data_IF_448133393632
#
_entry.id   IF_448133393632
#
_cell.length_a   1.000
_cell.length_b   1.000
_cell.length_c   1.000
_cell.angle_alpha   90.00
_cell.angle_beta   90.00
_cell.angle_gamma   90.00
#
_symmetry.space_group_name_H-M   'P 1'
#
loop_
_entity.id
_entity.type
_entity.pdbx_description
1 polymer ?
#
# COMPACT_ATOMS: atom_id res chain seq x y z
N UNK A 1 19.16 -45.15 -17.96
CA UNK A 1 18.15 -43.68 -18.25
C UNK A 1 17.16 -44.31 -18.44
N UNK A 2 16.32 -43.49 -17.11
CA UNK A 2 14.69 -43.47 -17.59
C UNK A 2 14.01 -43.52 -18.67
N UNK A 3 13.32 -43.86 -19.57
CA UNK A 3 12.43 -43.71 -20.42
C UNK A 3 12.04 -42.20 -20.69
N UNK A 4 11.72 -41.78 -19.80
CA UNK A 4 11.10 -40.06 -19.67
C UNK A 4 11.54 -39.48 -19.28
N UNK A 5 13.30 -39.61 -19.04
CA UNK A 5 14.32 -38.30 -18.78
C UNK A 5 14.74 -38.56 -19.91
N UNK A 6 15.01 -39.33 -20.56
CA UNK A 6 15.41 -39.80 -22.34
C UNK A 6 14.38 -38.79 -23.21
N UNK A 7 13.01 -39.11 -22.78
CA UNK A 7 11.67 -38.13 -23.95
C UNK A 7 12.34 -36.59 -23.26
N UNK A 8 12.24 -35.97 -22.26
CA UNK A 8 12.75 -34.98 -21.98
C UNK A 8 14.10 -34.79 -22.61
N UNK A 9 14.93 -35.26 -22.77
CA UNK A 9 16.51 -34.76 -23.24
C UNK A 9 16.25 -34.36 -24.62
N UNK A 10 15.49 -35.59 -25.62
CA UNK A 10 15.05 -35.51 -27.00
C UNK A 10 14.27 -34.12 -26.70
N UNK A 11 13.14 -33.57 -26.01
CA UNK A 11 12.42 -32.35 -26.68
C UNK A 11 13.11 -31.05 -26.82
N UNK A 12 13.99 -31.40 -25.22
CA UNK A 12 15.86 -29.79 -25.25
C UNK A 12 16.41 -29.62 -26.32
N UNK A 13 16.64 -31.16 -26.76
CA UNK A 13 17.54 -31.28 -28.24
C UNK A 13 16.93 -30.25 -29.23
N UNK A 14 15.30 -30.43 -29.52
CA UNK A 14 14.78 -29.84 -30.70
C UNK A 14 14.40 -28.68 -30.64
N UNK A 15 14.97 -28.19 -29.61
CA UNK A 15 14.27 -26.49 -29.09
C UNK A 15 15.65 -25.93 -29.45
N UNK A 16 16.50 -26.61 -29.46
CA UNK A 16 18.44 -25.86 -29.68
C UNK A 16 18.27 -26.09 -31.48
N UNK A 17 18.15 -27.46 -31.68
CA UNK A 17 18.45 -27.68 -32.97
C UNK A 17 17.57 -27.90 -34.20
N UNK A 18 16.02 -27.68 -33.77
CA UNK A 18 15.78 -27.92 -35.15
C UNK A 18 14.60 -26.69 -35.54
N UNK A 19 15.10 -26.08 -36.76
CA UNK A 19 14.65 -24.84 -37.76
C UNK A 19 13.33 -25.25 -38.22
N UNK A 20 12.91 -26.40 -38.16
CA UNK A 20 11.38 -26.74 -38.46
C UNK A 20 9.67 -26.25 -37.32
N UNK A 21 9.40 -25.64 -37.91
CA UNK A 21 8.76 -24.44 -36.93
C UNK A 21 7.01 -25.65 -36.22
N UNK A 22 7.19 -26.75 -37.41
CA UNK A 22 5.85 -27.36 -37.09
C UNK A 22 6.71 -28.93 -35.95
N UNK A 23 7.36 -28.94 -36.03
CA UNK A 23 8.30 -30.18 -35.15
C UNK A 23 8.77 -29.61 -33.94
N UNK A 24 9.26 -28.30 -33.74
CA UNK A 24 8.95 -27.33 -32.60
C UNK A 24 7.33 -27.23 -31.97
N UNK A 25 6.65 -26.83 -32.42
CA UNK A 25 5.12 -26.64 -31.74
C UNK A 25 5.01 -28.43 -31.41
N UNK A 26 4.97 -29.12 -32.15
CA UNK A 26 4.58 -30.87 -31.17
C UNK A 26 5.88 -30.72 -30.52
N UNK A 27 6.83 -30.84 -30.34
CA UNK A 27 7.68 -30.62 -29.05
C UNK A 27 7.13 -30.29 -27.69
N UNK A 28 6.47 -28.39 -27.67
CA UNK A 28 6.25 -28.02 -27.14
C UNK A 28 5.02 -28.98 -26.59
N UNK A 29 4.22 -28.95 -27.02
CA UNK A 29 3.05 -29.92 -26.34
C UNK A 29 3.45 -31.32 -26.02
N UNK A 30 4.10 -31.73 -26.31
CA UNK A 30 4.87 -33.18 -25.94
C UNK A 30 5.57 -32.65 -24.75
N UNK A 31 6.64 -31.82 -24.30
CA UNK A 31 7.13 -31.44 -23.39
C UNK A 31 6.55 -30.76 -22.10
N UNK A 32 5.49 -29.88 -22.49
CA UNK A 32 4.13 -29.52 -21.84
C UNK A 32 3.48 -30.59 -21.03
N UNK A 33 3.24 -32.13 -21.28
CA UNK A 33 2.62 -33.13 -21.16
C UNK A 33 3.49 -33.59 -20.16
N UNK A 34 5.00 -33.96 -20.73
CA UNK A 34 5.69 -35.09 -19.65
C UNK A 34 5.69 -33.78 -18.40
N UNK A 35 5.99 -32.64 -18.53
CA UNK A 35 5.77 -31.54 -17.25
C UNK A 35 5.01 -32.06 -15.78
N UNK A 36 3.58 -32.63 -16.71
CA UNK A 36 2.23 -33.07 -15.52
C UNK A 36 3.08 -34.57 -15.02
N UNK A 37 3.95 -35.37 -15.55
CA UNK A 37 4.06 -36.35 -14.42
C UNK A 37 5.16 -36.04 -13.58
N UNK A 38 4.38 -36.92 -12.10
CA UNK A 38 4.94 -36.66 -10.56
C UNK A 38 6.63 -36.81 -11.13
N UNK A 39 6.66 -38.31 -11.73
CA UNK A 39 8.04 -38.69 -11.42
C UNK A 39 9.15 -37.33 -12.54
N UNK A 40 8.64 -36.66 -13.15
CA UNK A 40 9.74 -35.83 -13.86
C UNK A 40 9.94 -34.90 -12.65
N UNK A 41 9.01 -34.44 -12.18
CA UNK A 41 8.78 -33.64 -10.67
C UNK A 41 9.99 -34.43 -9.37
N UNK A 42 9.71 -35.64 -9.25
CA UNK A 42 10.48 -36.31 -8.68
C UNK A 42 12.41 -36.49 -8.90
N UNK A 43 12.39 -35.92 -10.46
CA UNK A 43 13.82 -36.39 -10.74
C UNK A 43 14.49 -35.14 -10.86
N UNK A 44 13.47 -33.60 -11.12
CA UNK A 44 14.32 -32.65 -11.08
C UNK A 44 14.52 -32.00 -10.03
N UNK A 45 14.08 -32.45 -9.05
CA UNK A 45 13.98 -31.83 -7.31
C UNK A 45 15.10 -32.63 -6.65
N UNK A 46 15.92 -33.43 -6.73
CA UNK A 46 16.58 -34.42 -6.53
C UNK A 46 17.88 -32.88 -5.82
N UNK A 47 18.14 -32.87 -5.24
CA UNK A 47 19.37 -32.03 -4.70
C UNK A 47 20.80 -33.30 -5.19
N UNK A 48 21.56 -32.38 -5.84
CA UNK A 48 22.51 -33.50 -6.45
C UNK A 48 23.74 -33.57 -5.32
N UNK A 49 23.84 -34.76 -4.60
CA UNK A 49 24.84 -34.47 -3.46
C UNK A 49 26.19 -34.90 -3.83
N UNK A 50 26.12 -35.75 -5.36
CA UNK A 50 27.25 -36.39 -6.02
C UNK A 50 27.62 -35.97 -7.21
N UNK A 51 29.08 -35.25 -6.99
CA UNK A 51 29.53 -34.19 -8.35
C UNK A 51 30.21 -35.36 -9.54
N UNK A 52 29.94 -36.96 -9.36
CA UNK A 52 30.04 -37.93 -10.48
C UNK A 52 28.43 -37.84 -11.25
N UNK A 53 27.42 -37.85 -10.46
CA UNK A 53 25.97 -38.15 -10.44
C UNK A 53 25.62 -36.61 -11.60
N UNK A 54 26.04 -35.84 -10.92
CA UNK A 54 25.67 -33.97 -11.50
C UNK A 54 26.04 -34.22 -12.82
N UNK A 55 27.40 -34.68 -13.48
CA UNK A 55 27.22 -34.32 -14.48
C UNK A 55 26.64 -34.91 -15.50
N UNK A 56 25.31 -35.99 -15.38
CA UNK A 56 24.96 -36.05 -16.27
C UNK A 56 23.08 -36.97 -15.76
N UNK A 57 22.96 -35.55 -14.78
CA UNK A 57 21.08 -35.63 -14.45
C UNK A 57 20.92 -34.09 -14.71
N UNK A 58 19.52 -34.32 -15.17
CA UNK A 58 18.64 -32.95 -16.17
C UNK A 58 18.61 -32.42 -14.62
N UNK A 59 18.43 -30.69 -14.68
CA UNK A 59 18.03 -30.11 -13.51
C UNK A 59 17.04 -28.87 -14.31
N UNK A 60 16.29 -28.66 -13.36
CA UNK A 60 15.37 -27.55 -13.65
C UNK A 60 16.16 -26.27 -13.91
N UNK A 61 17.61 -25.79 -13.28
CA UNK A 61 17.86 -24.58 -14.16
C UNK A 61 18.48 -25.20 -15.93
N UNK A 62 18.82 -26.25 -16.16
CA UNK A 62 19.41 -26.51 -17.49
C UNK A 62 18.07 -26.67 -18.11
N UNK A 63 16.93 -26.87 -17.45
CA UNK A 63 15.98 -26.69 -18.88
C UNK A 63 15.34 -25.50 -18.65
N UNK A 64 15.15 -24.89 -17.71
CA UNK A 64 15.36 -22.94 -17.66
C UNK A 64 16.00 -22.52 -18.64
N UNK A 65 17.56 -22.81 -19.04
CA UNK A 65 18.39 -21.81 -19.92
C UNK A 65 17.91 -21.90 -21.41
N UNK A 66 18.01 -23.75 -21.86
CA UNK A 66 17.17 -24.16 -22.95
C UNK A 66 15.83 -23.40 -23.23
N UNK A 67 15.00 -23.76 -22.73
CA UNK A 67 13.85 -22.85 -23.05
C UNK A 67 13.80 -21.68 -23.28
N UNK A 68 14.69 -20.74 -22.17
CA UNK A 68 15.27 -19.40 -22.55
C UNK A 68 15.33 -18.76 -23.52
N UNK A 69 16.90 -19.33 -23.90
CA UNK A 69 16.88 -19.35 -25.24
C UNK A 69 16.01 -19.35 -26.68
N UNK A 70 15.35 -20.49 -26.26
CA UNK A 70 14.11 -20.90 -27.82
C UNK A 70 13.27 -19.73 -27.22
N UNK A 71 12.68 -19.30 -26.42
CA UNK A 71 11.49 -18.14 -26.11
C UNK A 71 11.85 -16.83 -26.45
N UNK A 72 13.86 -16.52 -26.32
CA UNK A 72 14.08 -15.08 -26.79
C UNK A 72 14.02 -15.30 -28.25
N UNK A 73 14.67 -16.50 -28.87
CA UNK A 73 14.40 -16.69 -30.51
C UNK A 73 13.30 -16.59 -31.19
N UNK A 74 12.28 -17.44 -30.54
CA UNK A 74 10.81 -17.50 -31.01
C UNK A 74 9.96 -15.90 -30.82
N UNK A 75 10.42 -15.35 -30.12
CA UNK A 75 9.95 -14.00 -29.69
C UNK A 75 10.58 -12.71 -30.76
N UNK A 76 11.60 -13.03 -31.15
CA UNK A 76 12.87 -12.44 -32.21
C UNK A 76 12.39 -12.23 -33.18
N UNK A 77 11.76 -13.58 -33.67
CA UNK A 77 11.67 -14.68 -35.05
C UNK A 77 10.22 -13.69 -35.33
N UNK A 78 9.15 -13.58 -33.95
CA UNK A 78 7.42 -13.18 -34.64
C UNK A 78 7.42 -11.34 -34.65
N UNK A 79 8.87 -10.91 -34.23
CA UNK A 79 8.73 -9.90 -34.17
C UNK A 79 9.35 -9.17 -35.36
N UNK A 80 10.35 -9.71 -36.38
CA UNK A 80 10.90 -9.65 -37.29
C UNK A 80 9.65 -9.80 -38.20
N UNK A 81 9.08 -11.13 -38.55
CA UNK A 81 8.24 -11.60 -39.40
C UNK A 81 7.01 -10.85 -39.62
N UNK A 82 6.40 -10.29 -38.03
CA UNK A 82 5.13 -10.03 -38.20
C UNK A 82 4.30 -8.37 -38.33
N UNK A 83 3.54 -8.17 -38.97
CA UNK A 83 2.80 -6.78 -39.16
C UNK A 83 2.02 -7.04 -37.81
N UNK A 84 1.92 -5.75 -36.92
CA UNK A 84 1.27 -5.73 -35.56
C UNK A 84 -0.26 -5.75 -35.57
N UNK A 85 -0.57 -7.05 -35.66
CA UNK A 85 -2.43 -7.68 -35.95
C UNK A 85 -2.81 -8.91 -34.78
N UNK A 86 -3.86 -9.22 -34.46
CA UNK A 86 -4.03 -9.66 -33.69
C UNK A 86 -3.59 -11.74 -33.45
N UNK A 87 -3.03 -11.75 -35.07
CA UNK A 87 -2.41 -12.89 -34.98
C UNK A 87 -1.16 -12.85 -34.77
N UNK A 88 -0.63 -11.94 -34.56
CA UNK A 88 0.79 -11.66 -34.31
C UNK A 88 0.79 -11.74 -31.93
N UNK A 89 -0.21 -11.27 -31.58
CA UNK A 89 -0.57 -11.49 -30.29
C UNK A 89 -0.79 -12.86 -29.61
N UNK A 90 -1.66 -13.98 -30.66
CA UNK A 90 -1.73 -15.26 -30.52
C UNK A 90 -0.49 -15.82 -30.61
N UNK A 91 0.62 -15.40 -31.28
CA UNK A 91 2.42 -15.98 -31.75
C UNK A 91 2.88 -15.80 -30.42
N UNK A 92 2.64 -14.77 -29.92
CA UNK A 92 3.66 -14.21 -28.74
C UNK A 92 2.89 -14.76 -27.25
N UNK A 93 1.89 -14.96 -27.14
CA UNK A 93 1.43 -15.75 -26.04
C UNK A 93 1.73 -17.44 -26.25
N UNK A 94 1.79 -17.86 -27.47
CA UNK A 94 2.44 -18.66 -27.49
C UNK A 94 3.43 -19.58 -27.53
N UNK A 95 4.59 -18.66 -27.65
CA UNK A 95 6.04 -18.60 -27.34
C UNK A 95 6.15 -18.26 -25.90
N UNK A 96 5.51 -17.07 -25.15
CA UNK A 96 5.52 -17.12 -23.60
C UNK A 96 5.07 -17.80 -22.93
N UNK A 97 3.85 -19.72 -23.54
CA UNK A 97 3.49 -19.98 -22.69
C UNK A 97 4.10 -21.02 -22.27
N UNK A 98 5.01 -21.69 -22.84
CA UNK A 98 6.12 -22.61 -22.53
C UNK A 98 6.78 -21.99 -21.20
N UNK A 99 8.00 -20.93 -21.45
CA UNK A 99 8.55 -20.40 -20.67
C UNK A 99 7.75 -20.35 -19.31
N UNK A 100 6.53 -19.68 -19.13
CA UNK A 100 5.71 -19.63 -18.21
C UNK A 100 5.70 -20.86 -17.39
N UNK A 101 4.47 -22.14 -18.13
CA UNK A 101 4.84 -23.48 -17.87
C UNK A 101 5.71 -23.44 -16.72
N UNK A 102 6.89 -23.79 -17.34
CA UNK A 102 8.17 -24.46 -16.65
C UNK A 102 8.73 -23.49 -15.38
N UNK A 103 8.07 -22.16 -15.60
CA UNK A 103 8.64 -21.04 -14.30
C UNK A 103 7.72 -22.09 -13.31
N UNK A 104 5.87 -21.80 -13.08
CA UNK A 104 5.08 -22.30 -12.82
C UNK A 104 5.48 -23.34 -12.18
N UNK A 105 5.27 -24.72 -13.09
CA UNK A 105 6.11 -26.29 -12.79
C UNK A 105 7.07 -26.21 -11.61
N UNK A 106 7.91 -25.20 -11.92
CA UNK A 106 9.64 -25.66 -11.00
C UNK A 106 9.22 -24.87 -9.67
N UNK A 107 8.01 -23.73 -9.48
CA UNK A 107 7.92 -23.38 -8.36
C UNK A 107 6.60 -23.61 -7.69
N UNK A 108 5.89 -24.29 -7.89
CA UNK A 108 4.81 -25.38 -7.52
C UNK A 108 5.24 -25.72 -6.02
N UNK A 109 6.17 -26.47 -5.98
CA UNK A 109 6.39 -26.42 -4.23
C UNK A 109 7.59 -25.93 -3.48
N UNK A 110 8.45 -25.04 -4.55
CA UNK A 110 9.10 -24.31 -3.58
C UNK A 110 10.13 -23.97 -4.86
N UNK A 111 10.79 -22.34 -4.46
CA UNK A 111 11.57 -21.70 -5.74
C UNK A 111 12.66 -22.25 -5.99
N UNK A 112 13.04 -23.64 -7.07
CA UNK A 112 13.50 -24.72 -7.39
C UNK A 112 14.70 -23.93 -8.59
N UNK A 113 14.34 -22.53 -8.93
CA UNK A 113 15.69 -22.30 -10.04
C UNK A 113 15.93 -21.13 -9.33
N UNK A 114 17.27 -21.20 -9.85
CA UNK A 114 18.04 -19.88 -9.62
C UNK A 114 17.60 -18.45 -9.88
N UNK A 115 17.86 -17.71 -8.87
CA UNK A 115 16.85 -16.39 -9.27
C UNK A 115 17.13 -15.05 -10.30
N UNK A 116 19.04 -15.24 -10.13
CA UNK A 116 19.47 -14.11 -11.12
C UNK A 116 19.16 -14.81 -12.65
N UNK A 117 19.23 -15.78 -13.17
CA UNK A 117 18.67 -16.14 -14.59
C UNK A 117 17.25 -15.81 -14.73
N UNK A 118 16.63 -16.25 -13.88
CA UNK A 118 14.68 -16.20 -13.83
C UNK A 118 14.67 -14.54 -14.12
N UNK A 119 14.81 -13.53 -12.82
CA UNK A 119 15.06 -12.54 -13.11
C UNK A 119 15.77 -11.65 -14.22
N UNK A 120 16.04 -11.93 -14.43
CA UNK A 120 17.32 -11.36 -16.23
C UNK A 120 16.82 -11.68 -16.76
N UNK A 121 15.84 -12.91 -17.08
CA UNK A 121 15.54 -13.14 -18.49
C UNK A 121 14.06 -12.06 -18.81
N UNK A 122 13.45 -12.57 -17.81
CA UNK A 122 12.01 -11.66 -17.62
C UNK A 122 12.29 -9.90 -17.73
N UNK A 123 12.74 -9.16 -16.82
CA UNK A 123 13.52 -7.92 -16.40
C UNK A 123 14.40 -7.21 -17.67
N UNK A 124 14.90 -8.11 -18.63
CA UNK A 124 15.45 -7.40 -19.78
C UNK A 124 14.77 -8.15 -20.80
N UNK A 125 13.75 -8.79 -21.18
CA UNK A 125 12.73 -8.39 -21.80
C UNK A 125 11.75 -7.19 -21.36
N UNK A 126 10.97 -7.32 -20.82
CA UNK A 126 9.87 -6.27 -20.21
C UNK A 126 10.59 -4.62 -20.25
N UNK A 127 11.51 -4.44 -20.12
CA UNK A 127 12.53 -2.92 -19.79
C UNK A 127 12.64 -3.12 -21.40
N UNK A 128 13.03 -3.98 -22.42
CA UNK A 128 14.05 -3.26 -23.38
C UNK A 128 13.05 -2.60 -23.93
N UNK A 129 13.97 -1.72 -25.08
CA UNK A 129 12.79 -0.77 -26.23
C UNK A 129 12.33 -1.73 -27.27
N UNK A 130 13.09 -3.01 -27.62
CA UNK A 130 12.97 -3.69 -28.25
C UNK A 130 10.97 -4.21 -28.33
N UNK A 131 10.63 -4.24 -26.85
CA UNK A 131 9.21 -4.68 -26.34
C UNK A 131 8.49 -3.41 -25.49
N UNK A 132 8.68 -2.68 -25.71
CA UNK A 132 8.23 -1.76 -25.13
C UNK A 132 7.34 -1.33 -24.89
N UNK A 133 6.61 -1.39 -26.44
CA UNK A 133 5.59 -1.32 -27.52
C UNK A 133 4.92 -2.52 -27.73
N UNK A 134 5.33 -3.75 -27.21
CA UNK A 134 4.24 -4.73 -27.66
C UNK A 134 3.01 -5.04 -26.00
N UNK A 135 2.09 -4.76 -26.24
CA UNK A 135 1.02 -5.06 -24.72
C UNK A 135 1.20 -5.86 -24.24
N UNK A 136 0.98 -7.28 -25.32
CA UNK A 136 0.76 -8.77 -24.58
C UNK A 136 2.00 -9.11 -24.23
N UNK A 137 3.54 -8.82 -24.32
CA UNK A 137 4.18 -9.11 -23.94
C UNK A 137 5.03 -8.78 -22.59
N UNK A 138 4.10 -7.86 -22.67
CA UNK A 138 4.75 -7.01 -20.98
C UNK A 138 3.73 -7.11 -19.89
N UNK A 139 2.26 -7.87 -20.45
CA UNK A 139 1.06 -7.81 -19.64
C UNK A 139 1.74 -9.31 -19.24
N UNK A 140 1.66 -10.50 -20.07
CA UNK A 140 1.80 -11.73 -20.21
C UNK A 140 3.18 -12.05 -18.91
N UNK A 141 4.55 -11.21 -19.35
CA UNK A 141 5.69 -11.28 -18.47
C UNK A 141 5.48 -10.36 -17.31
N UNK A 142 5.06 -9.60 -17.07
CA UNK A 142 4.32 -8.78 -15.64
C UNK A 142 3.53 -9.33 -15.07
N UNK A 143 2.73 -10.25 -15.71
CA UNK A 143 2.08 -10.98 -14.40
C UNK A 143 2.59 -12.09 -14.24
N UNK A 144 3.65 -13.18 -14.45
CA UNK A 144 4.41 -13.99 -14.51
C UNK A 144 5.60 -13.86 -13.11
N UNK A 145 6.12 -12.44 -13.77
CA UNK A 145 7.19 -11.80 -13.02
C UNK A 145 6.20 -11.72 -11.15
N UNK A 146 5.25 -11.31 -11.03
CA UNK A 146 4.60 -10.57 -10.09
C UNK A 146 3.94 -12.14 -9.46
N UNK A 147 3.16 -12.86 -10.11
CA UNK A 147 2.91 -13.78 -9.00
C UNK A 147 3.37 -15.31 -9.12
N UNK A 148 4.73 -15.52 -9.64
CA UNK A 148 5.41 -16.87 -9.60
C UNK A 148 6.90 -16.34 -9.29
N UNK A 149 7.12 -14.84 -9.33
CA UNK A 149 8.62 -15.06 -9.39
C UNK A 149 8.49 -14.38 -7.80
N UNK A 150 8.56 -12.95 -7.95
CA UNK A 150 8.27 -11.95 -7.25
C UNK A 150 7.39 -12.37 -5.99
N UNK A 151 6.59 -12.81 -5.97
CA UNK A 151 5.88 -14.08 -4.85
C UNK A 151 6.90 -14.55 -3.76
N UNK A 152 7.83 -14.77 -4.11
CA UNK A 152 8.76 -15.43 -3.37
C UNK A 152 9.78 -15.28 -3.02
N UNK A 153 10.14 -15.04 -1.59
CA UNK A 153 11.15 -14.54 -0.93
C UNK A 153 12.91 -14.31 -1.61
N UNK A 154 13.17 -15.62 -2.17
CA UNK A 154 14.36 -16.49 -2.75
C UNK A 154 14.58 -15.05 -4.07
N UNK A 155 13.56 -15.07 -4.54
CA UNK A 155 13.89 -14.40 -5.73
C UNK A 155 13.81 -12.78 -5.61
N UNK A 156 12.60 -11.96 -4.98
CA UNK A 156 12.53 -10.93 -3.88
C UNK A 156 14.46 -10.03 -3.91
N UNK A 157 15.33 -10.73 -2.74
CA UNK A 157 16.03 -10.75 -2.58
C UNK A 157 17.44 -10.92 -3.57
N UNK A 158 16.91 -11.86 -4.91
CA UNK A 158 18.04 -11.23 -5.94
C UNK A 158 17.79 -9.84 -6.98
N UNK A 159 17.22 -9.12 -6.58
CA UNK A 159 16.73 -8.18 -7.43
C UNK A 159 17.71 -6.98 -6.88
N UNK A 160 18.09 -6.06 -8.13
CA UNK A 160 19.37 -5.24 -7.89
C UNK A 160 18.78 -4.11 -7.63
N UNK A 161 19.09 -3.01 -7.18
CA UNK A 161 18.55 -1.50 -7.11
C UNK A 161 17.92 -0.93 -8.35
N UNK A 162 18.91 -1.34 -9.79
CA UNK A 162 18.77 -0.70 -11.06
C UNK A 162 16.90 -1.34 -11.35
N UNK A 163 17.35 -2.35 -10.83
CA UNK A 163 16.21 -3.34 -11.80
C UNK A 163 14.53 -3.04 -10.18
N UNK A 164 14.63 -2.86 -9.22
CA UNK A 164 13.29 -2.70 -8.59
C UNK A 164 13.34 -0.87 -8.82
N UNK A 165 14.00 0.19 -9.35
CA UNK A 165 14.35 1.40 -9.97
C UNK A 165 13.37 1.80 -11.10
N UNK A 166 13.78 0.28 -12.35
CA UNK A 166 13.18 -0.10 -13.47
C UNK A 166 11.44 -0.93 -13.43
N UNK A 167 11.47 -1.23 -13.04
CA UNK A 167 10.46 -1.95 -12.55
C UNK A 167 9.26 -1.09 -11.67
N UNK A 168 9.76 -0.01 -11.19
CA UNK A 168 8.83 0.80 -10.28
C UNK A 168 8.39 1.72 -11.20
N UNK A 169 9.42 2.64 -12.50
CA UNK A 169 9.31 3.25 -12.86
C UNK A 169 8.41 2.79 -14.32
N UNK A 170 8.88 1.42 -14.79
CA UNK A 170 7.82 1.11 -15.88
C UNK A 170 6.46 1.00 -15.02
N UNK A 171 5.71 0.26 -14.17
CA UNK A 171 4.65 0.85 -13.34
C UNK A 171 4.15 1.59 -13.00
N UNK A 172 4.73 2.60 -13.06
CA UNK A 172 4.04 3.80 -12.73
C UNK A 172 3.84 4.56 -14.04
N UNK A 173 4.39 4.12 -14.97
CA UNK A 173 3.90 4.53 -16.20
C UNK A 173 3.16 3.73 -17.23
N UNK A 174 2.88 2.27 -16.97
CA UNK A 174 1.69 1.53 -17.23
C UNK A 174 0.46 1.83 -16.46
N UNK A 175 0.65 2.56 -15.02
CA UNK A 175 -0.50 3.02 -14.18
C UNK A 175 -1.26 4.31 -14.22
N UNK A 176 -0.29 5.02 -15.03
CA UNK A 176 -0.98 6.20 -15.17
C UNK A 176 -2.13 6.12 -16.22
N UNK A 177 -3.43 7.04 -15.41
CA UNK A 177 -4.60 7.26 -16.72
C UNK A 177 -5.08 7.42 -17.96
N UNK A 178 -3.25 8.18 -18.21
CA UNK A 178 -3.11 8.61 -19.88
C UNK A 178 -2.91 7.82 -20.44
N UNK A 179 -2.22 6.31 -20.03
CA UNK A 179 -1.66 5.23 -21.07
C UNK A 179 -2.05 5.07 -22.18
N UNK A 180 -1.96 5.47 -23.15
CA UNK A 180 -2.52 4.95 -24.18
C UNK A 180 -2.09 3.73 -25.30
N UNK A 181 -1.19 2.85 -24.37
CA UNK A 181 -0.93 2.11 -24.84
C UNK A 181 -1.60 0.45 -24.38
N UNK A 182 -2.37 0.81 -23.31
CA UNK A 182 -3.38 -0.32 -23.36
C UNK A 182 -4.26 0.00 -22.60
N UNK A 183 -5.67 -1.11 -22.71
CA UNK A 183 -6.88 -0.76 -22.29
C UNK A 183 -7.14 -0.27 -21.06
N UNK A 184 -8.03 0.99 -20.46
CA UNK A 184 -8.42 1.26 -19.43
C UNK A 184 -8.68 -0.01 -18.26
N UNK A 185 -8.93 -0.58 -18.79
CA UNK A 185 -9.28 -2.01 -17.90
C UNK A 185 -8.28 -2.75 -17.73
N UNK A 186 -6.96 -2.72 -17.79
CA UNK A 186 -6.04 -3.09 -17.54
C UNK A 186 -5.02 -1.71 -16.35
N UNK A 187 -5.26 -0.98 -16.80
CA UNK A 187 -4.95 0.06 -15.59
C UNK A 187 -5.26 -0.23 -14.00
N UNK A 188 -6.12 -1.30 -14.00
CA UNK A 188 -6.21 -1.77 -12.77
C UNK A 188 -5.43 -2.66 -12.27
N UNK A 189 -4.97 -3.77 -13.47
CA UNK A 189 -4.28 -4.80 -12.89
C UNK A 189 -2.53 -3.87 -12.72
N UNK A 190 -2.09 -3.13 -13.57
CA UNK A 190 -0.39 -2.36 -13.61
C UNK A 190 -0.73 -1.80 -12.34
N UNK A 191 -1.81 -1.09 -11.87
CA UNK A 191 -1.75 -0.30 -10.55
C UNK A 191 -1.77 -1.24 -9.37
N UNK A 192 -2.04 -2.81 -9.74
CA UNK A 192 -2.06 -3.60 -8.16
C UNK A 192 -0.37 -4.59 -8.42
N UNK A 193 0.09 -4.40 -9.65
CA UNK A 193 1.20 -4.95 -9.72
C UNK A 193 2.25 -3.71 -8.61
N UNK A 194 2.11 -2.52 -9.41
CA UNK A 194 3.13 -1.00 -8.71
C UNK A 194 2.94 -1.59 -7.10
N UNK A 195 1.56 -1.43 -6.75
CA UNK A 195 1.22 -1.82 -5.53
C UNK A 195 1.95 -2.90 -4.87
N UNK A 196 2.20 -4.21 -5.26
CA UNK A 196 2.50 -5.33 -4.73
C UNK A 196 4.22 -5.22 -4.83
N UNK A 197 4.99 -4.31 -5.96
CA UNK A 197 6.28 -3.89 -5.76
C UNK A 197 6.43 -3.28 -4.95
N UNK A 198 5.82 -1.87 -4.50
CA UNK A 198 6.26 -0.81 -3.46
C UNK A 198 5.95 -1.54 -1.67
N UNK A 199 5.35 -2.30 -1.39
CA UNK A 199 4.52 -3.15 -0.43
C UNK A 199 5.99 -4.24 -0.70
N UNK A 200 6.56 -4.88 -1.40
CA UNK A 200 7.94 -5.41 -1.46
C UNK A 200 9.13 -4.84 -0.85
N UNK A 201 9.11 -3.59 -1.59
CA UNK A 201 10.45 -2.55 -1.77
C UNK A 201 10.23 -2.06 -0.58
N UNK A 202 9.27 -1.67 0.31
CA UNK A 202 8.92 -1.35 1.56
C UNK A 202 9.87 -2.19 2.44
N UNK A 203 9.28 -3.46 2.53
CA UNK A 203 9.90 -4.85 3.24
C UNK A 203 11.00 -4.74 3.37
N UNK A 204 11.51 -5.05 1.68
CA UNK A 204 12.75 -5.78 1.44
C UNK A 204 13.92 -4.57 1.39
N UNK A 205 13.53 -4.11 0.63
CA UNK A 205 14.95 -3.14 0.27
C UNK A 205 14.78 -1.79 1.21
N UNK A 206 15.77 -2.17 2.57
CA UNK A 206 16.35 -1.04 2.99
C UNK A 206 17.13 0.08 2.81
N UNK A 207 16.74 0.89 2.14
CA UNK A 207 17.56 2.06 1.43
C UNK A 207 18.17 2.95 2.13
N UNK A 208 19.87 2.96 2.32
CA UNK A 208 20.46 3.95 2.33
C UNK A 208 19.16 5.43 2.03
N UNK A 209 18.90 6.36 2.71
CA UNK A 209 17.84 7.21 2.97
C UNK A 209 18.03 8.33 1.53
N UNK A 210 19.33 8.43 1.38
CA UNK A 210 19.72 9.41 0.81
C UNK A 210 20.39 9.26 -0.34
N UNK A 211 20.16 7.88 -1.23
CA UNK A 211 20.91 7.80 -2.48
C UNK A 211 19.70 7.46 -3.49
N UNK A 212 18.90 6.80 -3.12
CA UNK A 212 17.17 6.23 -4.62
C UNK A 212 17.11 7.36 -4.80
N UNK A 213 17.08 7.79 -6.00
CA UNK A 213 15.95 8.79 -7.07
C UNK A 213 14.29 8.25 -7.18
N UNK A 214 14.24 7.01 -6.78
CA UNK A 214 13.27 6.14 -7.51
C UNK A 214 12.43 6.73 -5.73
N UNK A 215 12.42 6.49 -5.08
CA UNK A 215 11.86 7.06 -3.34
C UNK A 215 10.97 8.62 -4.11
N UNK A 216 12.19 9.49 -4.40
CA UNK A 216 11.28 10.67 -4.83
C UNK A 216 10.44 10.57 -5.97
N UNK A 217 10.50 9.89 -7.07
CA UNK A 217 9.73 9.29 -8.37
C UNK A 217 8.66 8.76 -7.94
N UNK A 218 8.61 7.93 -7.14
CA UNK A 218 7.13 7.36 -6.76
C UNK A 218 6.80 8.37 -5.72
N UNK A 219 7.29 9.09 -4.64
CA UNK A 219 6.50 9.96 -3.96
C UNK A 219 5.54 10.89 -4.58
N UNK A 220 6.29 11.11 -6.15
CA UNK A 220 5.47 12.64 -6.77
C UNK A 220 4.51 12.34 -7.68
N UNK A 221 5.18 10.83 -8.05
CA UNK A 221 3.89 9.98 -9.08
C UNK A 221 2.70 10.01 -8.34
N UNK A 222 2.74 9.46 -6.88
CA UNK A 222 1.81 8.76 -6.21
C UNK A 222 0.58 10.12 -5.99
N UNK A 223 1.63 11.15 -5.70
CA UNK A 223 0.94 12.66 -5.47
C UNK A 223 0.01 13.31 -6.29
N UNK A 224 0.69 13.16 -7.61
CA UNK A 224 -0.01 13.73 -8.90
C UNK A 224 -1.29 12.93 -9.46
N UNK A 225 -0.82 11.35 -9.39
CA UNK A 225 -2.16 10.22 -9.47
C UNK A 225 -2.92 10.40 -9.26
N UNK A 226 -3.20 10.09 -7.76
CA UNK A 226 -4.14 10.44 -6.94
C UNK A 226 -5.00 11.79 -6.99
N UNK A 227 -4.22 12.73 -7.52
CA UNK A 227 -4.79 14.24 -7.33
C UNK A 227 -5.89 14.45 -8.99
N UNK A 228 -5.31 13.70 -10.28
CA UNK A 228 -5.57 13.44 -11.26
C UNK A 228 -7.05 12.84 -10.86
N UNK A 229 -7.04 11.55 -10.26
CA UNK A 229 -8.05 10.55 -10.17
C UNK A 229 -9.31 11.05 -9.03
N UNK A 230 -9.06 12.25 -8.54
CA UNK A 230 -10.18 12.49 -7.84
C UNK A 230 -11.25 12.64 -7.85
N UNK A 231 -11.57 12.98 -9.03
CA UNK A 231 -13.16 12.63 -9.89
C UNK A 231 -13.17 11.42 -10.49
N UNK A 232 -12.31 10.53 -10.37
CA UNK A 232 -12.13 9.59 -11.83
C UNK A 232 -13.25 8.43 -10.32
N UNK A 233 -13.93 7.47 -11.47
CA UNK A 233 -14.69 6.37 -10.92
C UNK A 233 -14.08 4.94 -11.40
N UNK A 234 -12.57 4.98 -11.45
CA UNK A 234 -11.11 3.82 -11.53
C UNK A 234 -11.20 3.55 -9.95
N UNK A 235 -12.28 2.94 -9.10
CA UNK A 235 -11.83 2.71 -7.47
C UNK A 235 -11.12 1.81 -7.36
N UNK A 236 -10.77 0.92 -8.50
CA UNK A 236 -9.64 -0.37 -7.97
C UNK A 236 -8.24 0.42 -8.06
N UNK A 237 -8.17 1.17 -8.94
CA UNK A 237 -6.92 2.10 -9.10
C UNK A 237 -6.98 3.00 -8.25
N UNK A 238 -7.27 3.90 -7.90
CA UNK A 238 -7.72 4.46 -6.58
C UNK A 238 -7.43 3.72 -4.84
N UNK A 239 -8.01 2.34 -4.66
CA UNK A 239 -7.53 1.81 -4.14
C UNK A 239 -6.24 1.39 -4.04
N UNK A 240 -5.55 1.21 -4.95
CA UNK A 240 -3.95 0.37 -5.50
C UNK A 240 -3.42 1.65 -4.52
N UNK A 241 -3.35 2.85 -5.86
CA UNK A 241 -2.49 3.82 -5.21
C UNK A 241 -2.99 4.53 -3.69
N UNK A 242 -3.90 4.23 -2.93
CA UNK A 242 -3.98 4.26 -1.78
C UNK A 242 -3.22 3.65 -0.84
N UNK A 243 -3.07 2.02 -1.14
CA UNK A 243 -2.40 1.27 -0.41
C UNK A 243 -1.00 1.34 -0.80
N UNK A 244 -0.47 1.57 -1.86
CA UNK A 244 0.92 2.12 -2.08
C UNK A 244 1.36 2.96 -1.06
N UNK A 245 0.83 4.44 -1.41
CA UNK A 245 0.64 5.69 -0.54
C UNK A 245 0.63 5.19 1.14
N UNK A 246 -0.21 4.31 1.66
CA UNK A 246 -0.19 4.34 2.98
C UNK A 246 1.28 3.44 3.47
N UNK A 247 1.82 2.00 2.54
CA UNK A 247 2.68 1.63 2.63
C UNK A 247 4.11 2.54 2.59
N UNK A 248 3.66 3.03 1.65
CA UNK A 248 5.37 3.90 1.49
C UNK A 248 5.43 5.21 2.54
N UNK A 249 4.42 5.69 2.92
CA UNK A 249 4.14 6.92 4.00
C UNK A 249 4.68 6.33 5.38
N UNK A 250 4.45 5.15 5.56
CA UNK A 250 4.49 4.85 7.09
C UNK A 250 5.92 3.87 7.39
N UNK A 251 6.01 3.42 6.09
CA UNK A 251 8.02 2.90 6.34
C UNK A 251 8.77 4.07 6.32
N UNK A 252 8.64 5.26 5.81
CA UNK A 252 9.57 6.64 6.13
C UNK A 252 8.78 7.44 7.13
N UNK A 253 7.76 7.48 7.84
CA UNK A 253 7.31 8.10 8.74
C UNK A 253 8.19 9.00 9.74
N UNK A 254 9.22 7.86 10.00
CA UNK A 254 10.35 8.45 11.21
C UNK A 254 11.74 8.87 10.63
N UNK A 255 11.91 8.68 9.57
CA UNK A 255 12.81 8.60 8.97
C UNK A 255 13.23 10.19 8.30
N UNK A 256 11.76 10.68 7.80
CA UNK A 256 11.39 12.12 6.61
C UNK A 256 9.88 12.50 7.08
N UNK A 257 9.73 12.64 8.30
CA UNK A 257 8.46 12.93 8.89
C UNK A 257 7.96 14.03 8.22
N UNK A 258 8.85 15.31 7.80
CA UNK A 258 8.52 16.70 7.01
C UNK A 258 7.41 16.17 5.77
N UNK A 259 8.45 15.37 4.93
CA UNK A 259 7.70 15.17 3.65
C UNK A 259 6.47 14.02 3.52
N UNK A 260 6.71 13.47 4.30
CA UNK A 260 4.97 13.09 4.83
C UNK A 260 4.11 13.76 5.51
N UNK A 261 4.70 14.73 6.46
CA UNK A 261 3.55 15.63 6.77
C UNK A 261 3.41 16.63 5.27
N UNK A 262 4.14 17.46 4.82
CA UNK A 262 3.69 18.31 3.34
C UNK A 262 3.16 17.44 2.44
N UNK A 263 3.16 16.08 2.03
CA UNK A 263 2.16 14.79 1.38
C UNK A 263 0.97 15.11 2.06
N UNK A 264 0.64 14.65 3.36
CA UNK A 264 -0.75 15.20 4.18
C UNK A 264 -1.49 15.99 3.49
N UNK A 265 -0.53 17.36 4.09
CA UNK A 265 -1.36 18.56 3.44
C UNK A 265 -1.99 18.78 2.13
N UNK A 266 -1.33 18.18 1.55
CA UNK A 266 -1.27 18.29 -0.22
C UNK A 266 -2.61 17.48 -0.38
N UNK A 267 -2.51 16.12 -0.05
CA UNK A 267 -3.04 15.36 -0.77
C UNK A 267 -4.53 15.10 -0.22
N UNK A 268 -4.87 15.02 1.64
CA UNK A 268 -5.97 15.55 1.81
C UNK A 268 -6.80 16.09 1.73
N UNK A 269 -7.24 17.01 0.73
CA UNK A 269 -8.69 17.74 -0.06
C UNK A 269 -9.23 16.98 -1.03
N UNK A 270 -7.63 16.07 -1.96
CA UNK A 270 -8.49 15.85 -2.49
C UNK A 270 -8.53 13.76 -2.45
N UNK A 271 -8.25 13.53 -1.16
CA UNK A 271 -8.78 12.46 -0.47
C UNK A 271 -10.00 12.73 -0.17
N UNK A 272 -10.59 14.16 0.71
CA UNK A 272 -11.52 14.00 1.04
C UNK A 272 -13.00 14.33 0.12
N UNK A 273 -12.22 14.59 -1.16
CA UNK A 273 -13.22 14.25 -2.26
C UNK A 273 -13.14 13.27 -2.54
N UNK A 274 -12.39 12.20 -2.68
CA UNK A 274 -12.44 10.85 -3.03
C UNK A 274 -13.77 10.00 -1.92
N UNK A 275 -13.58 10.31 -0.42
CA UNK A 275 -14.85 9.92 0.38
C UNK A 275 -15.67 10.53 -0.17
N UNK A 276 -15.97 11.42 0.37
CA UNK A 276 -17.27 12.35 -0.41
C UNK A 276 -17.98 11.94 -1.38
N UNK A 277 -17.45 11.28 -2.56
CA UNK A 277 -18.04 10.43 -3.38
C UNK A 277 -18.19 9.03 -2.81
N UNK A 278 -19.36 8.46 -3.44
CA UNK A 278 -20.35 7.07 -3.72
C UNK A 278 -19.05 6.34 -3.51
N UNK A 279 -18.17 6.05 -3.16
CA UNK A 279 -16.78 4.87 -4.02
C UNK A 279 -17.32 3.87 -2.67
N UNK A 280 -16.49 2.99 -2.94
CA UNK A 280 -16.55 1.58 -2.57
C UNK A 280 -15.84 1.46 -0.93
N UNK A 281 -15.95 0.67 -0.20
CA UNK A 281 -15.40 0.78 1.23
C UNK A 281 -14.18 0.68 1.37
N UNK A 282 -12.99 0.05 -0.17
CA UNK A 282 -12.16 -0.39 0.06
C UNK A 282 -10.86 1.07 -0.33
N UNK A 283 -11.36 1.81 -0.69
CA UNK A 283 -10.90 3.52 -0.89
C UNK A 283 -10.97 4.15 0.46
N UNK A 284 -12.07 4.08 0.72
CA UNK A 284 -12.32 5.03 2.31
C UNK A 284 -11.42 4.23 3.44
N UNK A 285 -11.52 2.75 3.19
CA UNK A 285 -10.46 2.18 4.36
C UNK A 285 -9.51 2.95 4.63
N UNK A 286 -8.51 2.51 2.92
CA UNK A 286 -7.35 3.27 2.76
C UNK A 286 -7.21 4.72 3.24
N UNK A 287 -8.24 5.61 2.86
CA UNK A 287 -8.56 7.01 2.97
C UNK A 287 -8.04 7.17 4.78
N UNK A 288 -8.81 6.20 5.54
CA UNK A 288 -9.16 6.21 6.67
C UNK A 288 -7.98 6.12 7.37
N UNK A 289 -7.19 5.26 6.86
CA UNK A 289 -5.63 4.59 7.15
C UNK A 289 -4.85 5.80 7.29
N UNK A 290 -4.92 6.16 5.95
CA UNK A 290 -3.80 7.61 5.71
C UNK A 290 -4.24 9.12 6.65
N UNK A 291 -5.81 9.57 6.80
CA UNK A 291 -6.07 10.21 7.50
C UNK A 291 -5.31 10.23 9.25
N UNK A 292 -5.16 8.51 9.61
CA UNK A 292 -4.89 8.05 11.07
C UNK A 292 -3.31 8.72 10.96
N UNK A 293 -2.98 8.69 10.15
CA UNK A 293 -1.30 8.49 10.15
C UNK A 293 -0.81 10.32 10.23
N UNK A 294 -1.64 11.02 9.45
CA UNK A 294 -1.53 12.50 9.51
C UNK A 294 -1.84 12.79 11.00
N UNK A 295 -3.50 12.26 11.26
CA UNK A 295 -3.61 12.62 12.51
C UNK A 295 -2.50 12.42 13.50
N UNK A 296 -1.16 11.47 13.91
CA UNK A 296 -0.28 11.36 14.58
C UNK A 296 0.80 12.13 14.36
N UNK A 297 1.39 12.16 13.13
CA UNK A 297 2.27 13.21 12.61
C UNK A 297 1.94 14.47 13.53
N UNK A 298 0.66 15.33 13.42
CA UNK A 298 0.18 16.49 13.51
C UNK A 298 -0.22 16.54 15.26
N UNK A 299 0.25 15.68 15.93
CA UNK A 299 0.18 15.60 17.25
C UNK A 299 0.91 16.27 18.12
N UNK A 300 0.96 17.31 19.02
CA UNK A 300 1.73 18.31 19.43
C UNK A 300 2.62 17.77 19.82
N UNK A 301 3.17 16.59 20.56
CA UNK A 301 4.22 16.01 20.80
C UNK A 301 5.05 15.34 19.94
N UNK A 302 4.47 15.63 18.86
CA UNK A 302 5.25 14.88 17.51
C UNK A 302 5.49 16.43 16.63
N UNK A 303 5.15 17.52 16.73
CA UNK A 303 5.17 18.43 16.62
C UNK A 303 6.54 19.17 16.82
N UNK A 304 6.80 18.67 17.91
CA UNK A 304 8.38 19.56 17.72
C UNK A 304 9.55 19.51 16.77
N UNK A 305 9.52 18.80 15.92
CA UNK A 305 10.38 18.69 14.84
C UNK A 305 9.67 20.10 13.57
N UNK A 306 8.47 20.09 13.47
CA UNK A 306 7.89 20.98 12.23
C UNK A 306 7.75 22.34 12.26
N UNK A 307 8.65 23.19 11.67
CA UNK A 307 8.38 24.65 11.47
C UNK A 307 7.77 25.37 10.88
N UNK A 308 7.10 24.68 9.92
CA UNK A 308 7.25 25.40 8.15
C UNK A 308 5.33 25.57 7.89
N UNK A 309 4.07 25.28 8.33
CA UNK A 309 3.29 25.00 7.72
C UNK A 309 1.84 25.63 8.18
N UNK A 310 1.02 26.85 7.68
CA UNK A 310 -0.06 27.72 8.60
C UNK A 310 -0.96 26.89 8.55
N UNK A 311 -1.37 26.58 10.41
CA UNK A 311 -2.46 25.75 11.21
C UNK A 311 -3.63 25.49 10.48
N UNK A 312 -4.07 26.63 9.37
CA UNK A 312 -5.25 26.79 8.64
C UNK A 312 -5.50 26.20 7.39
N UNK A 313 -4.53 25.18 6.76
CA UNK A 313 -4.85 23.93 6.20
C UNK A 313 -5.27 23.07 6.53
N UNK A 314 -3.87 22.69 7.72
CA UNK A 314 -4.57 21.72 8.44
C UNK A 314 -6.00 21.76 9.17
N UNK A 315 -6.07 22.69 10.03
CA UNK A 315 -7.79 23.15 10.60
C UNK A 315 -8.75 22.66 9.62
N UNK A 316 -8.74 23.17 8.52
CA UNK A 316 -9.68 23.19 7.64
C UNK A 316 -9.80 21.72 6.98
N UNK A 317 -8.84 20.65 6.52
CA UNK A 317 -8.76 19.42 6.35
C UNK A 317 -9.73 18.80 7.78
N UNK A 318 -8.80 19.22 8.84
CA UNK A 318 -9.83 18.45 10.46
C UNK A 318 -11.01 18.91 10.25
N UNK A 319 -11.78 19.90 9.71
CA UNK A 319 -13.26 19.98 9.82
C UNK A 319 -13.80 19.09 8.86
N UNK A 320 -13.36 19.55 7.46
CA UNK A 320 -13.69 18.73 6.76
C UNK A 320 -13.87 16.77 6.43
N UNK A 321 -12.88 16.09 7.31
CA UNK A 321 -12.72 15.14 7.99
C UNK A 321 -14.10 14.70 9.10
N UNK A 322 -13.82 15.32 9.63
CA UNK A 322 -14.80 16.08 11.37
C UNK A 322 -16.35 15.84 10.58
N UNK A 323 -16.75 16.22 9.52
CA UNK A 323 -17.82 16.48 9.17
C UNK A 323 -18.36 15.21 8.16
N UNK A 324 -17.07 14.14 7.50
CA UNK A 324 -17.19 13.30 6.56
C UNK A 324 -17.66 11.95 7.33
N UNK A 325 -16.95 12.04 8.75
CA UNK A 325 -17.00 10.82 9.56
C UNK A 325 -18.30 10.99 10.17
N UNK A 326 -18.87 11.93 10.45
CA UNK A 326 -20.06 12.80 11.12
C UNK A 326 -20.78 11.38 10.01
N UNK A 327 -21.38 12.15 9.24
CA UNK A 327 -22.12 11.71 7.71
C UNK A 327 -22.12 10.01 7.73
N UNK A 328 -20.97 9.60 7.84
CA UNK A 328 -20.29 8.12 7.25
C UNK A 328 -21.60 7.47 8.60
N UNK A 329 -20.57 7.90 9.88
CA UNK A 329 -21.75 7.47 11.20
C UNK A 329 -23.10 7.58 10.79
N UNK A 330 -24.15 8.44 10.94
CA UNK A 330 -25.27 9.05 10.56
C UNK A 330 -25.89 8.04 9.25
N UNK A 331 -25.39 7.77 8.03
CA UNK A 331 -25.60 6.70 7.37
C UNK A 331 -25.66 4.98 7.58
N UNK A 332 -24.45 4.86 8.66
CA UNK A 332 -23.79 3.47 9.17
C UNK A 332 -25.52 3.32 10.00
N UNK A 333 -25.45 4.46 10.95
CA UNK A 333 -26.77 4.43 12.22
C UNK A 333 -28.00 4.34 11.44
N UNK A 334 -28.30 4.91 10.38
CA UNK A 334 -29.49 4.73 9.77
C UNK A 334 -30.04 3.66 9.09
N UNK A 335 -28.87 3.26 8.22
CA UNK A 335 -29.25 1.84 7.78
C UNK A 335 -29.59 0.85 8.56
N UNK A 336 -28.47 0.36 9.65
CA UNK A 336 -28.85 0.03 10.90
C UNK A 336 -30.32 -0.33 11.21
N UNK A 337 -31.01 1.11 11.82
CA UNK A 337 -32.28 0.94 12.08
C UNK A 337 -32.83 0.18 11.21
N UNK A 338 -33.00 0.68 9.77
CA UNK A 338 -34.16 -0.12 8.85
C UNK A 338 -34.20 -1.45 8.95
N UNK A 339 -33.15 -1.89 8.95
CA UNK A 339 -32.53 -3.29 9.08
C UNK A 339 -32.99 -3.95 10.42
N UNK A 340 -32.97 -3.62 11.83
CA UNK A 340 -32.49 -4.15 12.56
C UNK A 340 -34.24 -3.16 13.61
N UNK A 341 -35.62 -4.04 13.43
CA UNK A 341 -36.45 -3.48 13.94
C UNK A 341 -36.58 -3.43 15.86
N UNK A 342 -35.72 -4.24 16.42
CA UNK A 342 -35.71 -4.90 17.57
C UNK A 342 -34.37 -3.94 18.72
N UNK A 343 -33.65 -3.57 18.55
CA UNK A 343 -32.62 -3.29 19.46
C UNK A 343 -32.05 -1.64 18.89
N UNK A 344 -32.66 -0.93 19.12
CA UNK A 344 -32.14 0.79 18.88
C UNK A 344 -31.04 1.26 19.06
N UNK A 345 -29.85 0.15 20.59
CA UNK A 345 -29.04 0.84 21.17
C UNK A 345 -28.15 0.60 21.13
N UNK A 346 -27.41 -0.34 20.04
CA UNK A 346 -26.32 -0.79 19.95
C UNK A 346 -26.36 -0.84 18.29
N UNK A 347 -25.33 0.45 18.11
CA UNK A 347 -24.78 0.30 16.65
C UNK A 347 -23.40 -0.11 16.07
N UNK A 348 -22.93 -1.15 15.34
CA UNK A 348 -22.36 -1.33 15.03
C UNK A 348 -21.40 -0.85 14.09
N UNK A 349 -20.45 0.40 14.34
CA UNK A 349 -19.66 1.23 13.65
C UNK A 349 -18.04 0.70 13.52
N UNK A 350 -17.82 0.44 12.01
CA UNK A 350 -16.09 -0.02 11.99
C UNK A 350 -15.30 0.91 12.89
N UNK A 351 -14.28 0.20 13.85
CA UNK A 351 -13.25 0.61 14.56
C UNK A 351 -12.08 1.62 14.17
N UNK A 352 -12.12 0.99 12.64
CA UNK A 352 -10.56 1.77 12.30
C UNK A 352 -11.12 3.24 12.23
N UNK A 353 -12.84 3.62 11.91
CA UNK A 353 -13.70 4.98 11.65
C UNK A 353 -13.54 5.73 13.35
N UNK A 354 -13.94 5.37 14.26
CA UNK A 354 -14.27 5.18 15.57
C UNK A 354 -12.49 5.34 16.13
N UNK A 355 -11.52 5.21 15.15
CA UNK A 355 -10.40 5.03 16.33
C UNK A 355 -9.49 7.04 15.21
N UNK A 356 -10.43 6.53 14.00
CA UNK A 356 -10.30 8.10 13.21
C UNK A 356 -10.88 9.61 13.97
N UNK A 357 -12.24 9.17 14.56
CA UNK A 357 -13.42 10.21 14.74
C UNK A 357 -12.54 10.42 16.24
N UNK A 358 -11.93 9.56 17.12
CA UNK A 358 -11.15 9.60 18.45
C UNK A 358 -10.06 10.80 18.14
N UNK A 359 -9.32 10.38 17.27
CA UNK A 359 -8.14 11.02 17.01
C UNK A 359 -8.38 12.69 16.51
N UNK A 360 -9.66 12.91 15.54
CA UNK A 360 -9.82 13.94 15.39
C UNK A 360 -10.57 14.79 16.15
N UNK A 361 -11.34 14.59 17.05
CA UNK A 361 -11.60 14.92 18.19
C UNK A 361 -10.83 15.76 19.06
N UNK A 362 -9.92 14.58 19.44
CA UNK A 362 -8.68 15.10 20.27
C UNK A 362 -7.79 16.15 19.83
N UNK A 363 -7.30 16.27 18.23
CA UNK A 363 -6.88 17.25 17.70
C UNK A 363 -7.63 18.53 17.78
N UNK A 364 -8.63 18.63 17.39
CA UNK A 364 -9.55 19.85 17.96
C UNK A 364 -9.53 20.48 19.27
N UNK A 365 -9.72 19.37 20.40
CA UNK A 365 -9.44 19.70 21.80
C UNK A 365 -8.48 20.49 22.07
N UNK A 366 -7.47 19.88 21.66
CA UNK A 366 -5.97 20.18 21.57
C UNK A 366 -5.64 21.39 20.90
N UNK A 367 -6.16 21.87 19.97
CA UNK A 367 -6.38 23.40 19.28
C UNK A 367 -6.80 24.15 19.62
N UNK A 368 -7.83 23.98 20.27
CA UNK A 368 -8.79 24.91 21.27
C UNK A 368 -8.18 25.17 22.75
N UNK A 369 -7.59 24.31 23.08
CA UNK A 369 -6.65 24.63 24.42
C UNK A 369 -5.17 25.47 24.02
N UNK A 370 -5.25 25.37 23.04
CA UNK A 370 -3.80 26.01 22.30
C UNK A 370 -4.07 27.68 22.28
N UNK A 371 -5.30 27.81 21.28
CA UNK A 371 -5.83 29.73 21.41
C UNK A 371 -6.01 30.01 22.72
N UNK A 372 -6.72 28.99 24.02
CA UNK A 372 -6.94 29.68 24.95
C UNK A 372 -5.36 30.22 26.31
N UNK A 373 -5.02 29.46 25.78
CA UNK A 373 -4.12 29.40 26.16
C UNK A 373 -2.90 30.89 25.79
N UNK A 374 -2.89 31.30 24.14
CA UNK A 374 -2.35 32.37 23.97
C UNK A 374 -3.16 33.68 24.35
N UNK A 375 -4.66 33.40 23.87
CA UNK A 375 -5.09 34.28 24.60
C UNK A 375 -4.94 34.83 26.85
N UNK A 376 -5.08 33.80 27.13
CA UNK A 376 -4.42 34.39 28.72
C UNK A 376 -2.99 35.06 28.61
N UNK A 377 -2.05 34.34 27.65
CA UNK A 377 -0.57 35.08 27.56
C UNK A 377 -0.87 36.61 27.03
N UNK A 378 -1.39 36.90 26.06
CA UNK A 378 -1.71 37.81 25.41
C UNK A 378 -2.56 39.11 26.79
N UNK A 379 -3.19 38.56 27.65
CA UNK A 379 -3.82 39.61 28.32
C UNK A 379 -3.24 39.27 29.80
N UNK A 380 -1.81 38.93 29.48
CA UNK A 380 -1.08 39.33 31.06
C UNK A 380 -0.22 40.04 30.16
N UNK A 381 0.22 40.53 29.55
CA UNK A 381 1.61 41.24 28.70
C UNK A 381 1.17 42.85 29.09
N UNK A 382 0.36 42.97 30.10
CA UNK A 382 -0.04 44.82 30.05
C UNK A 382 0.16 45.05 31.76
N UNK A 383 0.57 44.37 32.58
CA UNK A 383 1.32 45.02 33.77
C UNK A 383 3.13 44.41 34.01
N UNK A 384 4.19 44.80 33.13
CA UNK A 384 5.28 44.66 34.57
C UNK A 384 5.82 44.96 33.66
N UNK A 385 7.31 46.34 33.21
CA UNK A 385 8.27 46.85 32.74
C UNK A 385 9.33 46.19 33.59
N UNK A 386 9.60 45.17 33.53
CA UNK A 386 10.98 44.64 34.21
C UNK A 386 11.92 43.72 32.86
N UNK A 387 12.61 43.77 32.33
CA UNK A 387 13.50 43.20 31.36
C UNK A 387 14.00 41.35 31.57
N UNK A 388 13.54 40.57 31.32
CA UNK A 388 14.54 39.42 30.83
C UNK A 388 13.75 38.68 30.05
N UNK A 389 14.51 38.63 28.64
CA UNK A 389 14.03 37.51 27.25
C UNK A 389 14.31 36.25 27.95
N UNK A 390 13.47 35.80 28.02
CA UNK A 390 13.15 33.90 27.95
C UNK A 390 12.98 33.73 26.14
N UNK A 391 13.87 33.23 26.22
CA UNK A 391 13.98 32.56 24.57
C UNK A 391 12.81 32.20 23.81
N UNK A 392 11.97 32.59 22.90
CA UNK A 392 10.51 31.93 22.41
C UNK A 392 10.83 30.81 22.64
N UNK A 393 12.02 30.16 22.32
CA UNK A 393 11.84 28.64 22.24
C UNK A 393 11.08 27.59 24.18
N UNK A 394 11.91 28.29 24.90
CA UNK A 394 11.46 28.06 25.89
C UNK A 394 10.36 27.95 26.71
N UNK A 395 9.40 29.10 26.27
CA UNK A 395 7.91 29.07 26.80
C UNK A 395 6.89 28.19 26.03
N UNK A 396 7.60 28.04 24.70
CA UNK A 396 7.00 26.88 23.65
C UNK A 396 7.04 25.73 24.54
N UNK A 397 8.02 25.45 25.17
CA UNK A 397 8.69 23.62 26.09
C UNK A 397 7.98 23.88 27.06
N UNK A 398 7.24 24.50 27.56
CA UNK A 398 7.11 24.84 29.00
C UNK A 398 5.45 24.90 28.68
N UNK A 399 4.76 25.39 28.09
CA UNK A 399 3.16 25.26 27.32
C UNK A 399 3.01 23.83 27.37
N UNK A 400 4.32 23.66 25.83
CA UNK A 400 3.89 21.90 25.35
C UNK A 400 3.28 20.64 26.51
N UNK A 401 4.05 21.21 27.36
CA UNK A 401 4.34 19.98 29.25
C UNK A 401 2.96 20.05 29.40
N UNK A 402 2.41 21.62 29.04
CA UNK A 402 1.18 21.35 30.02
C UNK A 402 -0.36 20.95 29.16
N UNK A 403 -0.11 21.14 27.93
CA UNK A 403 -1.18 20.58 27.20
C UNK A 403 -1.35 19.03 27.23
N UNK A 404 -0.42 18.08 27.59
CA UNK A 404 -0.51 17.16 27.94
C UNK A 404 -1.34 16.51 29.28
N UNK A 405 -1.41 17.41 30.16
CA UNK A 405 -2.00 17.45 31.64
C UNK A 405 -3.43 18.09 32.01
N UNK A 406 -4.00 18.64 30.89
CA UNK A 406 -5.33 19.36 31.34
C UNK A 406 -6.23 18.24 30.47
N UNK A 407 -6.55 17.24 31.46
CA UNK A 407 -7.24 16.10 31.11
C UNK A 407 -8.47 16.55 31.27
N UNK A 408 -9.10 17.72 32.25
CA UNK A 408 -9.97 18.43 33.01
C UNK A 408 -10.48 19.17 31.39
N UNK A 409 -9.49 20.07 30.92
CA UNK A 409 -10.39 20.72 29.70
C UNK A 409 -10.93 19.66 28.50
N UNK A 410 -9.89 18.78 28.54
CA UNK A 410 -10.33 17.61 27.19
C UNK A 410 -11.47 17.13 27.68
N UNK A 411 -12.28 16.79 28.82
CA UNK A 411 -13.27 16.14 29.09
C UNK A 411 -14.37 17.08 29.39
N UNK A 412 -14.26 18.31 29.55
CA UNK A 412 -15.45 19.38 29.55
C UNK A 412 -15.59 19.84 27.83
N UNK A 413 -14.59 19.68 27.24
CA UNK A 413 -15.26 19.81 25.96
C UNK A 413 -15.47 18.87 25.14
N UNK A 414 -15.21 17.16 25.95
CA UNK A 414 -16.20 16.15 25.22
C UNK A 414 -17.31 16.07 25.86
N UNK A 415 -17.63 16.58 27.25
CA UNK A 415 -18.99 16.53 27.77
C UNK A 415 -19.57 17.82 27.06
N UNK A 416 -19.31 19.42 26.46
CA UNK A 416 -19.87 19.68 25.90
C UNK A 416 -20.42 19.48 24.22
N UNK A 417 -19.06 18.72 23.81
CA UNK A 417 -19.81 17.98 22.54
C UNK A 417 -20.48 16.87 22.49
N UNK A 418 -20.67 16.15 23.41
CA UNK A 418 -21.28 14.94 23.88
C UNK A 418 -23.17 15.36 24.19
N UNK A 419 -22.90 16.59 24.88
CA UNK A 419 -23.75 17.06 24.83
C UNK A 419 -24.60 17.77 23.47
N UNK A 420 -24.00 17.99 22.26
CA UNK A 420 -24.43 18.83 20.93
C UNK A 420 -24.71 17.52 20.10
N UNK A 421 -24.02 16.55 20.49
CA UNK A 421 -24.27 15.00 19.76
C UNK A 421 -25.56 14.46 19.70
N UNK A 422 -26.71 14.66 18.68
CA UNK A 422 -28.04 14.13 18.87
C UNK A 422 -28.00 12.99 19.84
N UNK A 423 -28.79 13.17 20.60
CA UNK A 423 -29.41 11.88 21.48
C UNK A 423 -29.11 10.62 20.98
N UNK A 424 -29.28 10.55 19.22
CA UNK A 424 -29.43 9.01 18.35
C UNK A 424 -28.22 8.85 18.26
N UNK A 425 -26.81 9.57 18.45
CA UNK A 425 -25.68 9.06 18.59
C UNK A 425 -24.66 9.10 19.55
N UNK A 426 -25.65 9.30 20.82
CA UNK A 426 -24.93 8.72 22.06
C UNK A 426 -24.46 7.13 22.21
N UNK A 427 -24.58 6.66 22.02
CA UNK A 427 -23.97 5.33 22.02
C UNK A 427 -22.72 5.35 21.02
N UNK A 428 -22.68 5.70 19.83
CA UNK A 428 -21.25 5.73 18.96
C UNK A 428 -20.48 7.07 19.66
N UNK A 429 -21.00 8.03 20.13
CA UNK A 429 -20.38 9.34 20.97
C UNK A 429 -19.50 8.24 22.30
N UNK A 430 -20.13 7.55 23.10
CA UNK A 430 -19.45 6.78 23.88
C UNK A 430 -18.75 6.36 23.53
N UNK A 431 -18.29 5.16 22.71
CA UNK A 431 -17.52 4.46 22.10
C UNK A 431 -16.51 5.15 21.24
N UNK A 432 -16.35 6.32 20.81
CA UNK A 432 -15.24 7.61 20.70
C UNK A 432 -15.16 8.60 21.98
N UNK A 433 -15.51 8.42 23.18
CA UNK A 433 -15.03 8.92 24.13
C UNK A 433 -14.12 7.91 25.26
N UNK A 434 -14.48 6.65 24.98
CA UNK A 434 -13.51 5.58 25.66
C UNK A 434 -12.67 5.10 25.21
N UNK A 435 -12.23 5.43 23.86
CA UNK A 435 -10.90 5.18 22.49
C UNK A 435 -10.30 6.42 22.69
N UNK A 436 -10.83 7.36 23.40
CA UNK A 436 -9.69 9.08 23.62
C UNK A 436 -9.34 8.54 25.51
N UNK A 437 -10.24 7.86 26.43
CA UNK A 437 -9.99 7.89 27.51
C UNK A 437 -8.69 6.49 27.90
N UNK A 438 -8.74 5.93 26.69
CA UNK A 438 -7.99 4.45 26.52
C UNK A 438 -6.66 5.22 26.34
N UNK A 439 -6.38 5.75 25.24
CA UNK A 439 -5.35 6.83 24.82
C UNK A 439 -4.99 7.41 26.16
N UNK A 440 -5.72 8.48 26.49
CA UNK A 440 -5.16 9.21 27.24
C UNK A 440 -4.91 8.49 28.77
N UNK A 441 -5.48 7.43 29.28
CA UNK A 441 -5.04 6.49 29.96
C UNK A 441 -3.12 5.48 29.69
N UNK A 442 -3.27 5.36 28.79
CA UNK A 442 -1.79 4.57 28.15
C UNK A 442 -0.87 5.95 27.84
N UNK A 443 -1.10 7.03 28.08
CA UNK A 443 -0.11 8.18 27.77
C UNK A 443 0.50 8.13 29.24
N UNK A 444 -0.50 8.36 30.38
CA UNK A 444 -0.64 8.27 31.95
C UNK A 444 -0.84 7.37 32.48
N UNK A 445 0.06 6.49 32.76
CA UNK A 445 0.22 5.63 33.26
C UNK A 445 0.44 5.29 34.89
N UNK A 446 0.08 6.44 35.59
CA UNK A 446 0.25 7.31 36.56
C UNK A 446 -0.96 7.47 37.22
N UNK A 447 -2.10 7.24 36.82
CA UNK A 447 -3.92 7.70 37.33
C UNK A 447 -4.97 7.15 37.07
N UNK A 448 -5.24 5.91 36.85
CA UNK A 448 -6.34 4.65 36.38
C UNK A 448 -7.69 5.03 37.34
N UNK A 449 -7.44 5.58 38.62
CA UNK A 449 -8.39 5.59 39.72
C UNK A 449 -8.96 7.09 39.22
N UNK A 450 -8.10 8.10 38.63
CA UNK A 450 -9.06 9.18 38.14
C UNK A 450 -9.87 8.94 37.59
N UNK A 451 -9.36 8.47 35.86
CA UNK A 451 -10.52 7.82 34.83
C UNK A 451 -12.05 7.05 35.22
N UNK A 452 -11.29 6.14 36.07
CA UNK A 452 -12.02 5.24 36.37
C UNK A 452 -13.77 5.93 37.36
N UNK A 453 -13.35 6.99 37.85
CA UNK A 453 -14.23 7.75 38.44
C UNK A 453 -14.63 9.13 37.69
N UNK A 454 -14.19 9.54 36.38
CA UNK A 454 -14.72 10.25 35.81
C UNK A 454 -15.51 9.53 35.02
N UNK A 455 -15.34 8.23 34.10
CA UNK A 455 -16.41 7.07 33.44
C UNK A 455 -17.73 7.19 34.38
N UNK A 456 -17.24 6.83 35.72
CA UNK A 456 -18.52 6.88 36.66
C UNK A 456 -19.48 7.78 36.72
N UNK A 457 -18.52 8.96 36.76
CA UNK A 457 -19.19 10.59 36.87
C UNK A 457 -20.29 10.36 35.09
N UNK A 458 -19.38 10.11 34.55
CA UNK A 458 -20.53 10.17 33.04
C UNK A 458 -22.01 9.58 32.70
N UNK A 459 -21.34 8.19 33.17
CA UNK A 459 -22.15 7.41 33.39
C UNK A 459 -23.51 7.39 34.32
N UNK A 460 -22.85 8.01 35.41
CA UNK A 460 -24.22 8.66 36.21
C UNK A 460 -24.87 10.05 36.15
N UNK A 461 -24.56 10.69 35.39
CA UNK A 461 -25.14 11.90 34.75
C UNK A 461 -26.03 11.27 34.08
N UNK A 462 -26.59 10.04 32.62
CA UNK A 462 -27.49 10.10 32.18
C UNK A 462 -28.50 9.15 32.96
N UNK A 463 -28.44 8.61 34.25
CA UNK A 463 -29.79 8.19 35.05
C UNK A 463 -30.65 9.61 35.64
N UNK A 464 -30.17 10.78 35.60
CA UNK A 464 -30.71 12.17 35.73
C UNK A 464 -31.66 12.75 35.26
N UNK A 465 -31.77 12.35 33.56
CA UNK A 465 -32.90 12.81 32.69
C UNK A 465 -33.55 12.18 31.97
N UNK A 466 -34.05 10.92 32.91
CA UNK A 466 -35.40 10.20 32.83
C UNK A 466 -36.35 10.97 33.65
#
# INVERSE_FOLDING_TARGET
>A
MDAIELALRKCLHVFISSTTVTERKRNVETFVELLKDNRIHELLDKDIQDETTAKCSITWNEMFNVIREYTIDELSSIRTKSTKNASADIKYQEALKLFRTLIENANTRAPELDGRPVIESIISIIISEAWSSCAIVIKELSHLLITNVLSFHKYVNELREQEWTDLCNLYMSLSKTQNKLFRESDQALYSSYLKFLIEKFVVYYDLDLTKSSIRKDLFEFLKVEIEQLKNSNHFSVIENLLCSLNSWSFKYLFDMPDEVYHLGNELLPSLIDIWRRKCSDKPKTEIIKFSRLQMSIHHPNHRQCITEVSDDIWIKNLRDINDLILREIDEICHKQRLNNRQNQNEFIVRFDLLHLASSVFYQFALNKIAIKNELIDNDNDDDDETSFEPSSKRARYENSMCISTNVDLQLKYFQNLFQSIDPHHQAVGFQIVSLQLERNMILSLTDCNYYITVIKRFLTDERSST
#
